data_IF_788103876398
#
_entry.id   IF_788103876398
#
_cell.length_a   1.000
_cell.length_b   1.000
_cell.length_c   1.000
_cell.angle_alpha   90.00
_cell.angle_beta   90.00
_cell.angle_gamma   90.00
#
_symmetry.space_group_name_H-M   'P 1'
#
loop_
_entity.id
_entity.type
_entity.pdbx_description
1 polymer ?
#
# COMPACT_ATOMS: atom_id res chain seq x y z
N UNK A 1 -17.24 7.21 -0.17
CA UNK A 1 -17.87 6.07 -0.08
C UNK A 1 -16.41 5.21 0.61
N UNK A 2 -15.28 5.13 0.22
CA UNK A 2 -14.42 4.62 0.54
C UNK A 2 -13.41 5.39 1.82
N UNK A 3 -13.38 6.72 1.62
CA UNK A 3 -12.68 7.61 2.66
C UNK A 3 -13.47 7.33 3.97
N UNK A 4 -14.44 7.25 4.10
CA UNK A 4 -15.47 7.83 5.32
C UNK A 4 -14.98 6.06 5.90
N UNK A 5 -15.11 4.79 4.83
CA UNK A 5 -14.49 3.51 5.46
C UNK A 5 -12.92 3.48 6.39
N UNK A 6 -12.22 4.46 5.63
CA UNK A 6 -10.86 3.99 6.11
C UNK A 6 -10.57 5.21 7.41
N UNK A 7 -11.15 6.47 7.08
CA UNK A 7 -11.33 6.77 9.18
C UNK A 7 -11.98 5.57 9.69
N UNK A 8 -12.71 5.46 9.73
CA UNK A 8 -13.66 4.68 10.43
C UNK A 8 -12.69 3.42 10.76
N UNK A 9 -12.30 2.43 10.23
CA UNK A 9 -11.11 1.86 10.44
C UNK A 9 -9.92 2.42 11.00
N UNK A 10 -9.30 3.69 10.42
CA UNK A 10 -8.16 4.15 11.36
C UNK A 10 -8.55 4.66 12.67
N UNK A 11 -9.60 5.28 12.79
CA UNK A 11 -10.35 5.60 14.50
C UNK A 11 -10.21 4.40 15.32
N UNK A 12 -10.87 3.04 14.56
CA UNK A 12 -10.71 1.90 15.80
C UNK A 12 -9.09 1.32 16.18
N UNK A 13 -8.27 1.86 15.15
CA UNK A 13 -7.08 0.89 15.04
C UNK A 13 -6.36 2.03 15.63
N UNK A 14 -6.43 3.39 16.05
CA UNK A 14 -5.63 4.32 16.65
C UNK A 14 -5.96 4.01 18.08
N UNK A 15 -7.17 3.27 18.51
CA UNK A 15 -7.46 2.95 19.59
C UNK A 15 -6.25 2.04 20.38
N UNK A 16 -5.64 1.05 19.84
CA UNK A 16 -5.04 -0.51 20.10
C UNK A 16 -3.31 0.49 19.62
N UNK A 17 -3.27 0.96 18.64
CA UNK A 17 -1.95 1.30 18.13
C UNK A 17 -1.98 3.10 17.40
N UNK A 18 -1.20 4.18 18.37
CA UNK A 18 -1.78 5.41 17.79
C UNK A 18 -0.25 5.50 16.78
N UNK A 19 0.66 4.61 16.29
CA UNK A 19 1.56 4.65 15.44
C UNK A 19 1.04 4.08 13.83
N UNK A 20 -0.54 3.42 14.21
CA UNK A 20 -0.78 3.12 12.98
C UNK A 20 -1.73 4.26 11.85
N UNK A 21 -0.82 4.02 10.41
CA UNK A 21 -1.22 4.64 9.55
C UNK A 21 -2.06 3.58 8.57
N UNK A 22 -3.08 4.49 7.68
CA UNK A 22 -3.84 4.20 6.53
C UNK A 22 -3.94 4.30 5.16
N UNK A 23 -3.31 4.16 4.20
CA UNK A 23 -3.16 4.07 2.82
C UNK A 23 -4.59 4.29 2.15
N UNK A 24 -5.48 5.36 1.93
CA UNK A 24 -6.62 5.35 0.97
C UNK A 24 -6.05 6.10 -0.95
N UNK A 25 -6.32 5.43 -1.53
CA UNK A 25 -6.23 5.41 -2.60
C UNK A 25 -7.16 6.58 -3.44
N UNK A 26 -6.79 7.72 -3.52
CA UNK A 26 -7.33 9.00 -4.55
C UNK A 26 -7.49 8.94 -6.26
N UNK A 27 -8.44 9.12 -7.02
CA UNK A 27 -8.26 9.06 -8.55
C UNK A 27 -7.96 10.68 -8.65
N UNK A 28 -7.36 10.57 -10.33
CA UNK A 28 -7.30 11.73 -10.45
C UNK A 28 -8.39 12.74 -10.85
N UNK A 29 -9.71 11.71 -10.90
CA UNK A 29 -10.88 12.69 -11.15
C UNK A 29 -11.31 13.44 -10.06
N UNK A 30 -10.77 12.71 -8.83
CA UNK A 30 -11.23 13.45 -7.62
C UNK A 30 -10.71 14.78 -7.56
N UNK A 31 -9.22 14.70 -7.69
CA UNK A 31 -8.67 15.93 -7.74
C UNK A 31 -8.83 17.62 -9.09
N UNK A 32 -9.06 16.33 -10.46
CA UNK A 32 -9.56 17.19 -11.58
C UNK A 32 -10.95 17.73 -12.14
N UNK A 33 -12.03 17.57 -10.44
CA UNK A 33 -13.52 17.65 -10.64
C UNK A 33 -13.48 19.07 -9.27
N UNK A 34 -13.52 20.20 -9.49
CA UNK A 34 -13.90 20.83 -8.38
C UNK A 34 -14.64 20.56 -7.49
N UNK A 35 -16.18 20.40 -7.92
CA UNK A 35 -17.50 19.23 -6.98
C UNK A 35 -16.92 18.35 -5.95
N UNK A 36 -16.15 17.17 -7.12
CA UNK A 36 -15.90 16.15 -5.79
C UNK A 36 -14.95 16.71 -5.09
N UNK A 37 -13.54 17.53 -5.41
CA UNK A 37 -12.69 17.87 -5.07
C UNK A 37 -13.27 18.53 -3.46
N UNK A 38 -14.18 19.55 -3.74
CA UNK A 38 -15.11 20.58 -2.78
C UNK A 38 -15.43 19.05 -1.42
N UNK A 39 -16.34 18.64 -1.85
CA UNK A 39 -16.94 17.20 -1.23
C UNK A 39 -15.10 16.75 -0.81
N UNK A 40 -14.54 15.96 -0.73
CA UNK A 40 -13.59 15.44 -0.48
C UNK A 40 -12.75 16.24 0.66
N UNK A 41 -12.54 17.85 0.18
CA UNK A 41 -11.83 18.53 1.37
C UNK A 41 -12.33 18.93 2.27
N UNK A 42 -13.79 19.40 1.94
CA UNK A 42 -15.26 19.42 3.30
C UNK A 42 -15.10 17.95 4.47
N UNK A 43 -15.09 16.84 3.55
CA UNK A 43 -15.06 15.40 4.80
C UNK A 43 -13.09 15.18 5.11
N UNK A 44 -12.41 15.66 4.76
CA UNK A 44 -10.93 15.62 5.25
C UNK A 44 -10.68 17.22 6.32
N UNK A 45 -11.13 18.32 5.94
CA UNK A 45 -11.03 19.57 7.53
C UNK A 45 -11.91 18.97 8.37
N UNK A 46 -13.21 18.41 7.88
CA UNK A 46 -13.89 17.67 9.63
C UNK A 46 -13.14 16.60 9.92
N UNK A 47 -12.06 15.87 9.43
CA UNK A 47 -10.98 14.65 9.64
C UNK A 47 -9.54 15.13 10.07
N UNK A 48 -9.70 16.42 10.08
CA UNK A 48 -8.19 16.77 10.14
C UNK A 48 -7.29 16.23 11.61
N UNK A 49 -8.12 16.16 12.33
CA UNK A 49 -7.10 15.70 13.69
C UNK A 49 -6.34 13.99 13.02
N UNK A 50 -6.74 13.03 11.84
CA UNK A 50 -6.33 11.96 11.47
C UNK A 50 -5.51 12.13 10.48
N UNK A 51 -5.06 13.88 10.01
CA UNK A 51 -4.02 13.99 8.77
C UNK A 51 -2.56 12.96 9.24
N UNK A 52 -2.04 13.16 10.29
CA UNK A 52 -0.85 12.08 10.08
C UNK A 52 -0.69 10.87 10.16
N UNK A 53 -2.30 10.00 10.40
CA UNK A 53 -2.31 8.84 9.71
C UNK A 53 -3.04 8.18 9.19
N UNK A 54 -3.66 9.51 7.98
CA UNK A 54 -4.52 8.84 6.87
C UNK A 54 -3.52 9.61 5.60
N UNK A 55 -3.00 8.50 5.36
CA UNK A 55 -2.35 8.84 4.06
C UNK A 55 -3.40 9.09 2.71
N UNK A 56 -3.12 9.96 1.97
CA UNK A 56 -3.62 9.53 0.25
C UNK A 56 -2.72 9.58 -0.48
N UNK A 57 -3.37 8.00 -1.35
CA UNK A 57 -2.30 7.55 -2.07
C UNK A 57 -2.68 7.64 -3.94
N UNK A 58 -1.81 7.91 -4.71
CA UNK A 58 -1.66 8.01 -5.98
C UNK A 58 -1.13 7.36 -6.77
N UNK A 59 -1.78 6.81 -7.97
CA UNK A 59 -0.32 6.51 -9.17
C UNK A 59 0.52 7.29 -9.37
N UNK A 60 1.62 6.78 -9.86
CA UNK A 60 2.75 7.66 -10.60
C UNK A 60 2.41 8.22 -11.57
N UNK A 61 2.20 7.58 -12.58
CA UNK A 61 1.14 8.17 -14.05
C UNK A 61 0.56 9.24 -13.30
N UNK A 62 -0.51 9.36 -12.71
CA UNK A 62 -1.18 10.42 -12.18
C UNK A 62 -0.57 11.58 -11.65
N UNK A 63 -0.15 11.08 -10.87
CA UNK A 63 1.08 12.07 -9.73
C UNK A 63 2.04 13.23 -10.75
N UNK A 64 2.64 12.38 -12.38
CA UNK A 64 3.65 12.74 -13.18
C UNK A 64 2.47 14.14 -14.12
N UNK A 65 1.51 14.02 -14.59
CA UNK A 65 0.05 14.19 -15.10
C UNK A 65 -0.21 15.34 -14.52
N UNK A 66 -0.54 15.61 -13.32
CA UNK A 66 -1.03 16.85 -12.73
C UNK A 66 -0.69 18.15 -13.63
N UNK A 67 -2.19 18.67 -13.68
CA UNK A 67 -2.31 19.89 -14.25
C UNK A 67 -2.26 21.22 -13.26
N UNK A 68 -2.23 22.50 -13.54
CA UNK A 68 -2.55 23.21 -12.29
C UNK A 68 -3.67 23.23 -10.81
N UNK A 69 -4.46 23.44 -11.78
CA UNK A 69 -5.60 22.82 -10.79
C UNK A 69 -5.75 21.47 -10.02
N UNK A 70 -4.71 20.20 -10.22
CA UNK A 70 -4.95 18.92 -9.50
C UNK A 70 -3.53 19.86 -8.55
N UNK A 71 -2.67 20.60 -9.07
CA UNK A 71 -1.57 20.65 -8.24
C UNK A 71 -2.16 21.81 -7.14
N UNK A 72 -2.78 23.02 -7.46
CA UNK A 72 -3.19 23.65 -6.28
C UNK A 72 -4.64 23.11 -5.07
N UNK A 73 -4.88 21.92 -5.68
CA UNK A 73 -5.65 21.25 -4.78
C UNK A 73 -4.77 20.24 -4.43
N UNK A 74 -3.42 19.73 -4.37
CA UNK A 74 -2.99 18.75 -3.90
C UNK A 74 -2.25 19.94 -2.74
N UNK A 75 -1.98 20.66 -2.88
CA UNK A 75 -0.78 21.87 -2.08
C UNK A 75 -1.89 22.32 -1.38
N UNK A 76 -3.69 22.88 -1.25
CA UNK A 76 -4.62 22.60 -0.48
C UNK A 76 -4.64 21.63 0.54
N UNK A 77 -4.50 20.33 0.32
CA UNK A 77 -4.50 19.32 1.22
C UNK A 77 -3.01 19.09 2.11
N UNK A 78 -2.21 19.26 1.54
CA UNK A 78 -0.61 19.16 1.97
C UNK A 78 -0.90 20.29 3.44
N UNK A 79 -1.10 21.15 2.90
CA UNK A 79 -1.55 22.68 4.05
C UNK A 79 -2.14 22.38 5.25
N UNK A 80 -3.27 21.26 5.07
CA UNK A 80 -3.80 20.54 6.21
C UNK A 80 -3.06 19.18 6.64
N UNK A 81 -2.10 19.31 6.37
CA UNK A 81 -1.54 18.29 7.02
C UNK A 81 -1.27 16.80 6.46
N UNK A 82 -1.91 16.48 5.84
CA UNK A 82 -2.72 15.20 4.77
C UNK A 82 -0.75 15.05 4.18
N UNK A 83 -0.72 13.83 4.27
CA UNK A 83 0.41 13.16 3.39
C UNK A 83 0.16 12.30 2.41
N UNK A 84 0.98 12.10 1.31
CA UNK A 84 0.80 11.35 0.29
C UNK A 84 1.39 10.01 -0.21
N UNK A 85 0.88 9.14 -0.86
CA UNK A 85 2.30 8.44 -1.03
C UNK A 85 2.22 8.11 -2.84
N UNK A 86 3.13 7.72 -3.23
CA UNK A 86 2.96 7.35 -4.83
C UNK A 86 2.66 5.72 -4.87
N UNK A 87 2.25 5.56 -5.87
CA UNK A 87 2.00 3.83 -5.88
C UNK A 87 1.79 3.37 -7.42
N UNK A 88 1.77 2.11 -7.83
CA UNK A 88 2.65 2.16 -9.24
C UNK A 88 3.22 2.30 -9.95
N UNK A 89 4.40 2.37 -9.07
CA UNK A 89 5.67 2.72 -10.04
C UNK A 89 6.34 2.20 -10.95
N UNK A 90 5.95 2.76 -11.85
CA UNK A 90 6.44 1.79 -13.14
C UNK A 90 8.37 2.09 -13.63
N UNK A 91 8.81 3.13 -13.02
CA UNK A 91 10.13 3.41 -13.37
C UNK A 91 10.68 3.74 -12.46
N UNK A 92 11.91 4.23 -12.24
CA UNK A 92 12.78 4.29 -11.03
C UNK A 92 13.37 6.14 -11.15
N UNK A 93 12.86 6.84 -12.21
CA UNK A 93 13.04 8.33 -12.54
C UNK A 93 12.42 8.95 -11.43
N UNK A 94 12.71 9.19 -10.23
CA UNK A 94 12.11 9.84 -8.95
C UNK A 94 12.51 11.01 -8.88
N UNK A 95 12.14 12.34 -8.51
CA UNK A 95 12.54 13.68 -8.67
C UNK A 95 12.55 13.68 -6.67
N UNK A 96 13.38 13.06 -6.04
CA UNK A 96 12.73 12.93 -4.54
C UNK A 96 12.59 14.57 -4.40
N UNK A 97 13.43 15.62 -4.56
CA UNK A 97 13.30 17.14 -4.20
C UNK A 97 11.30 17.62 -4.36
N UNK A 98 10.97 17.11 -5.50
CA UNK A 98 9.79 17.54 -6.18
C UNK A 98 8.76 16.69 -5.61
N UNK A 99 9.14 15.67 -5.38
CA UNK A 99 7.97 14.34 -4.23
C UNK A 99 7.65 15.32 -3.01
N UNK A 100 8.84 15.65 -1.73
CA UNK A 100 8.76 16.04 -0.95
C UNK A 100 8.09 17.40 -0.98
N UNK A 101 8.45 18.31 -1.72
CA UNK A 101 8.27 19.58 -1.53
C UNK A 101 6.43 19.87 -2.07
N UNK A 102 5.61 18.76 -2.93
CA UNK A 102 4.70 18.52 -3.53
C UNK A 102 3.62 17.62 -1.72
N UNK A 103 4.47 17.70 -0.76
CA UNK A 103 3.86 16.54 0.28
C UNK A 103 3.86 15.23 0.63
N UNK A 104 4.98 14.41 -0.53
CA UNK A 104 5.04 13.10 -0.46
C UNK A 104 5.44 12.45 0.68
N UNK A 105 5.19 11.65 1.26
CA UNK A 105 6.44 10.84 2.31
C UNK A 105 6.47 9.27 2.00
N UNK A 106 5.65 9.06 1.37
CA UNK A 106 5.83 7.87 0.99
C UNK A 106 6.16 7.22 -0.41
N UNK A 107 6.84 6.18 -1.31
CA UNK A 107 7.09 5.73 -2.57
C UNK A 107 6.82 4.41 -2.13
N UNK A 108 5.85 3.88 -3.13
CA UNK A 108 5.76 2.25 -3.31
C UNK A 108 6.23 1.64 -4.36
N UNK A 109 6.81 0.85 -4.49
CA UNK A 109 7.61 0.35 -5.50
C UNK A 109 7.70 -1.05 -5.47
N UNK A 110 7.63 -1.47 -6.78
CA UNK A 110 7.44 -3.26 -6.29
C UNK A 110 8.73 -3.70 -6.23
N UNK A 111 9.06 -4.70 -5.49
CA UNK A 111 10.39 -5.22 -4.96
C UNK A 111 10.83 -5.97 -5.99
N UNK A 112 10.13 -6.86 -7.35
CA UNK A 112 10.48 -7.02 -8.87
C UNK A 112 11.50 -5.71 -9.50
N UNK A 113 11.06 -4.63 -9.58
CA UNK A 113 11.54 -3.05 -10.07
C UNK A 113 13.16 -2.62 -9.23
N UNK A 114 13.11 -3.06 -8.17
CA UNK A 114 14.12 -2.93 -6.85
C UNK A 114 15.25 -3.66 -7.03
N UNK A 115 14.80 -5.00 -7.55
CA UNK A 115 15.88 -6.06 -8.03
C UNK A 115 16.32 -6.42 -9.05
N UNK A 116 15.58 -6.18 -10.02
CA UNK A 116 16.19 -6.47 -11.20
C UNK A 116 17.29 -5.44 -12.11
N UNK A 117 18.55 -6.38 -12.05
CA UNK A 117 19.90 -5.51 -12.57
C UNK A 117 19.66 -4.88 -13.29
N UNK A 118 18.86 -5.35 -14.22
CA UNK A 118 19.03 -3.70 -15.33
C UNK A 118 18.39 -2.60 -14.94
N UNK A 119 17.85 -2.54 -14.15
CA UNK A 119 17.40 -1.14 -13.66
C UNK A 119 18.47 -0.34 -13.33
N UNK A 120 19.85 -1.02 -12.49
CA UNK A 120 21.06 -0.05 -12.28
C UNK A 120 22.04 0.00 -13.37
N UNK A 121 21.28 -0.50 -14.73
CA UNK A 121 22.26 -0.15 -15.85
C UNK A 121 21.54 0.94 -16.38
N UNK A 122 20.23 1.35 -16.02
CA UNK A 122 19.22 2.60 -17.00
C UNK A 122 18.76 3.51 -16.49
N UNK A 123 18.72 3.21 -15.01
CA UNK A 123 18.30 4.43 -14.35
C UNK A 123 19.98 5.07 -13.70
N UNK A 124 19.78 6.75 -13.53
CA UNK A 124 20.60 7.44 -12.72
C UNK A 124 21.10 7.12 -11.68
N UNK A 125 19.99 6.29 -10.51
CA UNK A 125 19.83 6.26 -9.17
C UNK A 125 20.13 4.98 -8.90
N UNK A 126 20.99 4.16 -8.28
CA UNK A 126 21.11 2.67 -8.36
C UNK A 126 19.83 2.43 -7.24
N UNK A 127 18.80 0.78 -7.60
CA UNK A 127 18.02 1.04 -6.75
C UNK A 127 18.32 0.59 -5.18
N UNK A 128 20.07 -0.14 -4.67
CA UNK A 128 19.90 0.07 -3.47
C UNK A 128 20.21 1.13 -3.03
N UNK A 129 20.46 2.04 -3.45
CA UNK A 129 20.77 3.99 -3.35
C UNK A 129 19.59 4.71 -3.17
N UNK A 130 18.44 4.14 -3.55
CA UNK A 130 16.79 4.94 -3.85
C UNK A 130 16.60 5.03 -2.32
N UNK A 131 16.49 4.28 -1.20
CA UNK A 131 16.22 4.07 -0.02
C UNK A 131 17.18 5.68 0.81
N UNK A 132 18.10 5.41 0.47
CA UNK A 132 18.97 6.37 1.66
C UNK A 132 18.32 8.02 0.89
N UNK A 133 18.58 8.02 -0.61
CA UNK A 133 18.38 9.12 -1.40
C UNK A 133 16.82 9.76 -0.79
N UNK A 134 15.63 8.80 -0.65
CA UNK A 134 14.53 9.33 -0.73
C UNK A 134 14.12 9.67 0.92
N UNK A 135 14.80 8.70 1.81
CA UNK A 135 15.26 8.71 2.95
C UNK A 135 16.01 10.43 3.62
N UNK A 136 16.43 11.48 2.54
CA UNK A 136 17.45 12.23 2.79
C UNK A 136 15.77 13.65 2.80
N UNK A 137 15.36 13.30 2.16
CA UNK A 137 13.95 14.22 1.51
C UNK A 137 13.02 13.76 2.35
N UNK A 138 12.79 13.09 3.82
CA UNK A 138 12.35 12.55 4.79
C UNK A 138 10.53 11.80 3.88
N UNK A 139 11.01 10.80 2.81
CA UNK A 139 10.19 9.92 1.99
C UNK A 139 11.04 8.23 2.45
N UNK A 140 9.82 7.70 2.95
CA UNK A 140 9.79 6.75 3.50
C UNK A 140 9.74 5.64 1.83
N UNK A 141 10.71 4.91 1.69
CA UNK A 141 10.26 3.44 0.51
C UNK A 141 9.72 2.35 1.08
N UNK A 142 8.38 2.19 0.30
CA UNK A 142 8.14 0.91 1.09
C UNK A 142 8.24 0.18 -0.39
N UNK A 143 8.44 -1.33 -0.29
CA UNK A 143 8.50 -2.17 -1.05
C UNK A 143 7.87 -3.10 -0.78
N UNK A 144 6.32 -3.48 -2.34
CA UNK A 144 5.39 -3.80 -2.20
C UNK A 144 5.67 -5.23 -3.28
N UNK A 145 4.42 -6.01 -3.46
CA UNK A 145 4.32 -7.15 -3.72
C UNK A 145 5.50 -8.50 -3.66
N UNK A 146 5.95 -7.97 -2.20
CA UNK A 146 7.03 -9.44 -1.89
C UNK A 146 6.42 -10.52 -1.69
N UNK A 147 6.55 -11.61 -2.23
CA UNK A 147 6.15 -12.88 -2.56
C UNK A 147 6.89 -13.69 -1.21
N UNK A 148 7.73 -13.48 -1.82
CA UNK A 148 8.98 -14.65 -0.99
C UNK A 148 10.10 -14.09 0.09
N UNK A 149 10.76 -15.25 1.26
CA UNK A 149 11.60 -14.28 2.27
C UNK A 149 12.64 -13.69 1.07
N UNK A 150 13.27 -14.54 0.50
CA UNK A 150 14.50 -14.32 -0.24
C UNK A 150 14.58 -13.07 -0.95
N UNK A 151 13.70 -12.19 -1.33
CA UNK A 151 13.29 -10.84 -1.89
C UNK A 151 13.54 -10.04 -0.49
N UNK A 152 13.19 -10.42 0.95
CA UNK A 152 13.11 -9.56 1.65
C UNK A 152 14.44 -9.45 2.16
N UNK A 153 15.23 -10.77 2.54
CA UNK A 153 16.80 -10.52 2.65
C UNK A 153 17.34 -9.52 1.54
N UNK A 154 17.49 -9.48 0.12
CA UNK A 154 17.79 -8.65 -0.64
C UNK A 154 17.22 -7.02 -0.61
N UNK A 155 16.20 -7.30 0.03
CA UNK A 155 15.78 -5.60 0.24
C UNK A 155 16.17 -4.93 1.58
N UNK A 156 16.45 -5.79 2.68
CA UNK A 156 17.32 -5.42 3.58
C UNK A 156 18.54 -4.92 3.27
N UNK A 157 18.98 -5.77 2.31
CA UNK A 157 20.91 -5.03 1.90
C UNK A 157 20.27 -3.55 1.55
N UNK A 158 19.46 -3.15 0.88
CA UNK A 158 19.13 -1.95 0.33
C UNK A 158 18.68 -0.99 1.03
N UNK A 159 18.60 -1.66 2.29
CA UNK A 159 17.85 -0.58 3.53
C UNK A 159 16.70 -0.24 3.59
N UNK A 160 15.72 -1.18 2.80
CA UNK A 160 14.28 -1.20 2.84
C UNK A 160 13.53 -1.44 4.25
N UNK A 161 12.80 -0.66 4.49
CA UNK A 161 12.64 -0.76 6.41
C UNK A 161 10.98 -1.38 6.14
N UNK A 162 9.89 -0.91 4.83
CA UNK A 162 8.89 -1.54 4.84
C UNK A 162 8.60 -1.83 3.71
N UNK A 163 8.26 -3.01 4.10
CA UNK A 163 7.61 -3.99 3.44
C UNK A 163 5.64 -4.35 3.25
N UNK A 164 4.90 -4.53 1.93
CA UNK A 164 3.77 -5.27 1.76
C UNK A 164 3.93 -6.44 0.63
N UNK A 165 2.99 -7.37 1.17
CA UNK A 165 2.87 -8.18 -0.25
C UNK A 165 2.08 -9.33 0.71
N UNK A 166 2.01 -10.82 -0.18
CA UNK A 166 1.23 -11.81 0.06
C UNK A 166 2.03 -12.37 1.16
N UNK A 167 3.53 -12.56 1.17
CA UNK A 167 4.60 -13.14 2.62
C UNK A 167 3.62 -12.26 3.44
N UNK A 168 3.62 -11.15 4.23
CA UNK A 168 3.17 -10.67 5.46
C UNK A 168 1.81 -10.92 5.49
N UNK A 169 0.83 -10.66 4.42
CA UNK A 169 -0.63 -11.20 4.70
C UNK A 169 -1.03 -10.88 3.23
N UNK A 170 -2.46 -11.97 2.85
CA UNK A 170 -3.27 -11.49 1.91
C UNK A 170 -4.29 -10.42 2.16
N UNK A 171 -4.77 -9.47 1.14
CA UNK A 171 -6.16 -8.28 1.13
C UNK A 171 -6.65 -9.38 1.93
N UNK A 172 -7.52 -8.75 3.03
CA UNK A 172 -8.63 -9.16 3.51
C UNK A 172 -9.86 -8.21 3.72
N UNK A 173 -11.21 -8.51 3.46
CA UNK A 173 -12.28 -7.32 3.44
C UNK A 173 -12.29 -7.22 5.03
N UNK A 174 -12.50 -5.72 4.89
CA UNK A 174 -13.02 -4.94 6.75
C UNK A 174 -13.96 -5.82 7.07
N UNK A 175 -13.64 -5.81 8.44
CA UNK A 175 -15.16 -6.69 9.20
C UNK A 175 -15.92 -5.68 9.23
N UNK A 176 -17.36 -6.37 8.90
CA UNK A 176 -18.61 -4.95 9.54
C UNK A 176 -18.64 -5.04 10.81
N UNK A 177 -19.28 -3.79 11.10
CA UNK A 177 -19.26 -3.26 12.67
C UNK A 177 -20.68 -4.11 13.17
N UNK A 178 -19.73 -4.47 14.30
CA UNK A 178 -20.92 -5.72 15.09
C UNK A 178 -20.11 -6.92 15.42
N UNK A 179 -19.34 -7.43 14.25
CA UNK A 179 -18.59 -9.12 14.27
C UNK A 179 -17.33 -8.89 15.21
N UNK A 180 -18.08 -9.16 16.92
CA UNK A 180 -17.22 -9.89 18.26
C UNK A 180 -16.44 -10.92 18.13
N UNK A 181 -15.15 -10.65 18.27
CA UNK A 181 -14.06 -12.07 18.12
C UNK A 181 -14.72 -12.67 19.54
N UNK A 182 -15.37 -13.36 18.74
CA UNK A 182 -15.67 -14.96 19.50
C UNK A 182 -14.67 -16.12 18.95
N UNK A 183 -13.77 -16.25 19.86
CA UNK A 183 -13.16 -17.59 19.73
C UNK A 183 -12.28 -17.75 18.27
N UNK A 184 -11.41 -18.51 18.80
CA UNK A 184 -10.69 -19.44 17.64
C UNK A 184 -9.45 -19.99 17.38
N UNK A 185 -8.51 -19.66 18.55
CA UNK A 185 -7.26 -20.53 18.65
C UNK A 185 -7.46 -21.83 18.31
N UNK A 186 -7.62 -21.90 17.06
CA UNK A 186 -7.62 -23.86 16.55
C UNK A 186 -5.84 -23.96 16.83
N UNK A 187 -5.03 -24.25 17.41
CA UNK A 187 -3.95 -25.50 17.83
C UNK A 187 -4.18 -26.65 16.53
N UNK A 188 -3.41 -26.80 15.82
CA UNK A 188 -2.70 -27.75 14.89
C UNK A 188 -2.47 -28.70 15.80
N UNK A 189 -3.28 -29.84 16.05
CA UNK A 189 -2.80 -31.21 16.89
C UNK A 189 -2.31 -32.33 15.44
N UNK A 190 -1.25 -32.70 15.18
CA UNK A 190 -0.79 -33.62 14.40
C UNK A 190 -1.67 -34.70 14.66
N UNK A 191 -2.45 -35.28 13.41
CA UNK A 191 -2.70 -36.96 13.68
C UNK A 191 -2.62 -37.49 12.56
N UNK A 192 -1.61 -38.54 12.91
CA UNK A 192 -1.16 -39.38 12.11
C UNK A 192 -2.30 -40.67 12.20
N UNK A 193 -2.89 -41.26 10.74
CA UNK A 193 -2.92 -42.54 10.84
C UNK A 193 -2.87 -43.49 9.28
N UNK A 194 -2.27 -43.79 8.86
CA UNK A 194 -2.07 -44.65 8.11
C UNK A 194 -3.45 -45.72 7.32
N UNK A 195 -3.41 -46.50 6.18
CA UNK A 195 -3.50 -46.86 5.51
C UNK A 195 -3.97 -47.07 4.15
N UNK A 196 -3.33 -47.47 2.72
CA UNK A 196 -4.32 -48.30 1.66
C UNK A 196 -4.71 -47.85 0.62
N UNK A 197 -4.24 -48.02 -0.64
CA UNK A 197 -5.03 -48.68 -1.93
C UNK A 197 -5.83 -47.69 -2.90
N UNK A 198 -5.30 -48.01 -4.22
CA UNK A 198 -5.68 -47.45 -5.44
C UNK A 198 -6.93 -48.49 -5.99
N UNK A 199 -7.15 -47.93 -7.17
CA UNK A 199 -6.83 -47.59 -8.25
C UNK A 199 -8.21 -46.60 -8.73
N UNK A 200 -7.99 -45.99 -9.55
CA UNK A 200 -8.13 -45.29 -11.27
C UNK A 200 -9.87 -44.82 -11.47
N UNK A 201 -9.80 -43.62 -11.71
CA UNK A 201 -10.24 -43.00 -13.19
C UNK A 201 -10.54 -41.90 -13.38
N UNK A 202 -10.36 -41.33 -14.45
CA UNK A 202 -10.92 -40.20 -14.96
C UNK A 202 -12.28 -40.28 -15.07
N UNK A 203 -12.40 -38.59 -14.88
CA UNK A 203 -13.64 -37.94 -15.89
C UNK A 203 -13.26 -36.75 -16.07
N UNK A 204 -13.69 -36.39 -17.33
CA UNK A 204 -14.44 -35.00 -17.88
C UNK A 204 -13.95 -33.54 -17.56
N UNK A 205 -13.64 -33.13 -18.48
CA UNK A 205 -13.58 -31.80 -18.13
C UNK A 205 -15.11 -30.90 -18.18
N UNK A 206 -15.52 -30.02 -17.53
CA UNK A 206 -16.89 -29.44 -17.28
C UNK A 206 -16.24 -28.00 -17.18
N UNK A 207 -17.18 -27.02 -17.72
CA UNK A 207 -16.58 -25.40 -18.70
C UNK A 207 -15.79 -24.94 -17.74
N UNK A 208 -15.27 -23.69 -18.08
CA UNK A 208 -14.32 -22.96 -17.18
C UNK A 208 -15.58 -21.68 -16.73
N UNK A 209 -15.40 -21.45 -15.57
CA UNK A 209 -16.36 -20.45 -14.91
C UNK A 209 -15.35 -19.08 -14.84
N UNK A 210 -15.96 -17.98 -15.24
CA UNK A 210 -15.13 -17.01 -15.37
C UNK A 210 -14.35 -16.21 -14.06
N UNK A 211 -13.81 -15.69 -13.94
CA UNK A 211 -13.39 -14.97 -12.73
C UNK A 211 -13.99 -14.20 -12.03
N UNK A 212 -14.45 -14.04 -10.94
CA UNK A 212 -14.96 -12.48 -10.27
C UNK A 212 -14.62 -11.14 -10.81
N UNK A 213 -14.90 -10.22 -10.92
CA UNK A 213 -14.81 -8.88 -11.30
C UNK A 213 -13.45 -8.35 -9.90
N UNK A 214 -12.46 -8.09 -10.00
CA UNK A 214 -11.33 -7.12 -9.41
C UNK A 214 -12.28 -6.39 -8.32
N UNK A 215 -12.63 -6.37 -7.24
CA UNK A 215 -12.60 -5.23 -5.81
C UNK A 215 -12.07 -4.50 -6.25
N UNK A 216 -12.02 -3.21 -6.59
CA UNK A 216 -10.99 -1.91 -6.64
C UNK A 216 -11.20 -1.86 -4.78
N UNK A 217 -10.25 -1.83 -4.10
CA UNK A 217 -10.61 -1.30 -2.91
C UNK A 217 -9.56 -1.41 -1.43
N UNK A 218 -8.13 -1.48 -1.92
CA UNK A 218 -7.08 -1.63 -1.27
C UNK A 218 -6.72 -0.89 0.15
N UNK A 219 -7.23 -1.09 1.25
CA UNK A 219 -6.76 -0.59 2.28
C UNK A 219 -5.58 -1.39 2.85
N UNK A 220 -3.92 -0.81 2.58
CA UNK A 220 -2.86 -1.77 2.49
C UNK A 220 -2.50 -1.11 4.37
N UNK A 221 -2.19 -2.09 4.77
CA UNK A 221 -1.54 -1.45 6.26
C UNK A 221 0.25 -2.22 5.97
N UNK A 222 0.88 -1.08 6.10
CA UNK A 222 2.25 -1.18 5.70
C UNK A 222 2.79 -1.79 7.50
N UNK A 223 3.18 -2.89 7.56
CA UNK A 223 4.29 -3.00 8.65
C UNK A 223 5.78 -2.80 8.72
N UNK A 224 6.44 -2.13 9.89
CA UNK A 224 7.50 -2.12 10.01
C UNK A 224 7.85 -3.44 9.98
N UNK A 225 9.20 -3.44 9.42
CA UNK A 225 9.84 -4.77 9.13
C UNK A 225 11.32 -4.53 10.91
N UNK A 226 10.68 -5.04 11.97
CA UNK A 226 11.53 -4.90 13.37
C UNK A 226 12.45 -5.45 12.97
N UNK A 227 14.11 -4.81 12.83
CA UNK A 227 15.11 -5.37 12.92
C UNK A 227 15.39 -5.58 14.41
N UNK A 228 16.43 -6.25 14.25
CA UNK A 228 16.95 -6.64 15.76
C UNK A 228 17.64 -5.74 16.37
N UNK A 229 17.13 -5.35 17.48
CA UNK A 229 17.93 -3.70 18.28
C UNK A 229 19.34 -4.89 18.79
#
# INVERSE_FOLDING_TARGET
MVMLRCVQVLRRLMVRNKEVGVFCNVSAATLGNPVNFAQCLDFLEANRALAPSFVLEFKQATFRNLGPTESEHLAALSQRGYRFSIDHVSDLRIEPRELADRGVRFVKVPAALLLDPRQASTSDIHPSDLSDLLGRFGIDLIAERIEGERAVVDLLDFDVRFGQGFLFAPPRPLRPEGASATGGATSNKAQESNGSNAPATAPTAGPAVAPPPRATGNAALARRAAGPG
#
